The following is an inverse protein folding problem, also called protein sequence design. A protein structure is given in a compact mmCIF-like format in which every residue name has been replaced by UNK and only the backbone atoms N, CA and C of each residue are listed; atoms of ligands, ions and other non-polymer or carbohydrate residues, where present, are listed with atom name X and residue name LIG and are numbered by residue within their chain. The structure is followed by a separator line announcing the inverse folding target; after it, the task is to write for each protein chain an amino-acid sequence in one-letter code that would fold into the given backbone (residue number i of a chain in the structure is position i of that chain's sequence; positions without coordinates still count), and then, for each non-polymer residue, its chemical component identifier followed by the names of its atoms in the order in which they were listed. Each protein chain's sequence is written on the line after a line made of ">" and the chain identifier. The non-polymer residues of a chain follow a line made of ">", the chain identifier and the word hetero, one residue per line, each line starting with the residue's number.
data_IF_458068605031
#
_entry.id   IF_458068605031
#
_cell.length_a   1.000
_cell.length_b   1.000
_cell.length_c   1.000
_cell.angle_alpha   90.00
_cell.angle_beta   90.00
_cell.angle_gamma   90.00
#
_symmetry.space_group_name_H-M   'P 1'
#
loop_
_entity.id
_entity.type
_entity.pdbx_description
1 polymer ?
#
# COMPACT_ATOMS: atom_id res chain seq x y z
N UNK A 1 34.70 -15.82 28.39
CA UNK A 1 33.14 -15.46 27.66
C UNK A 1 33.79 -14.16 27.69
N UNK A 2 33.95 -13.10 27.56
CA UNK A 2 34.21 -12.00 27.38
C UNK A 2 34.56 -11.62 25.63
N UNK A 3 35.52 -12.63 25.26
CA UNK A 3 36.01 -12.74 23.84
C UNK A 3 35.05 -13.25 22.70
N UNK A 4 34.09 -14.06 23.32
CA UNK A 4 32.91 -14.68 22.89
C UNK A 4 31.81 -13.44 22.11
N UNK A 5 31.39 -12.66 23.24
CA UNK A 5 30.88 -11.27 23.12
C UNK A 5 31.11 -10.53 22.61
N UNK A 6 32.74 -10.19 22.11
CA UNK A 6 32.76 -8.61 21.25
C UNK A 6 33.38 -9.43 20.07
N UNK A 7 33.54 -10.55 19.69
CA UNK A 7 33.19 -11.28 18.49
C UNK A 7 31.57 -11.82 17.74
N UNK A 8 30.71 -11.72 18.71
CA UNK A 8 29.45 -11.55 18.26
C UNK A 8 28.72 -10.10 17.80
N UNK A 9 29.34 -9.54 18.31
CA UNK A 9 28.64 -7.64 18.67
C UNK A 9 29.36 -7.17 17.20
N UNK A 10 30.56 -7.70 16.84
CA UNK A 10 31.48 -6.77 15.81
C UNK A 10 30.82 -8.16 14.57
N UNK A 11 30.16 -9.00 14.52
CA UNK A 11 29.45 -9.52 13.40
C UNK A 11 28.43 -9.10 13.40
N UNK A 12 27.52 -8.79 14.38
CA UNK A 12 25.99 -7.98 14.36
C UNK A 12 26.56 -6.18 13.55
N UNK A 13 26.96 -5.54 14.28
CA UNK A 13 28.21 -4.61 13.24
C UNK A 13 28.60 -4.56 11.99
N UNK A 14 28.67 -5.89 11.34
CA UNK A 14 28.89 -5.75 10.09
C UNK A 14 27.65 -5.98 9.05
N UNK A 15 26.95 -6.83 9.54
CA UNK A 15 25.53 -7.30 9.22
C UNK A 15 24.61 -5.44 8.64
N UNK A 16 24.76 -4.94 9.65
CA UNK A 16 24.20 -3.98 9.68
C UNK A 16 24.37 -2.36 8.82
N UNK A 17 26.49 -2.53 8.76
CA UNK A 17 26.61 -1.83 8.39
C UNK A 17 26.77 -2.09 6.70
N UNK A 18 26.57 -3.80 5.98
CA UNK A 18 26.55 -3.92 5.28
C UNK A 18 25.34 -3.54 4.93
N UNK A 19 23.69 -3.83 5.33
CA UNK A 19 22.72 -3.59 5.17
C UNK A 19 22.26 -2.04 4.96
N UNK A 20 23.18 -1.31 5.81
CA UNK A 20 23.12 0.33 5.13
C UNK A 20 23.95 0.31 4.25
N UNK A 21 25.13 -0.24 3.93
CA UNK A 21 25.62 -0.23 2.23
C UNK A 21 24.80 -0.48 1.33
N UNK A 22 23.82 -0.92 1.50
CA UNK A 22 22.74 -1.47 0.12
C UNK A 22 21.94 -0.17 -0.44
N UNK A 23 21.09 0.50 1.19
CA UNK A 23 20.47 0.98 0.93
C UNK A 23 21.06 2.32 0.30
N UNK A 24 22.52 2.68 0.92
CA UNK A 24 23.19 3.90 -0.01
C UNK A 24 23.55 4.33 -0.91
N UNK A 25 23.59 3.05 -1.76
CA UNK A 25 23.90 3.61 -3.38
C UNK A 25 23.15 4.35 -4.00
N UNK A 26 23.69 5.49 -4.57
CA UNK A 26 23.04 6.79 -5.22
C UNK A 26 22.48 6.73 -6.52
N UNK A 27 20.82 6.72 -6.33
CA UNK A 27 20.55 7.18 -7.74
C UNK A 27 20.98 8.24 -8.30
N UNK A 28 21.88 7.96 -9.53
CA UNK A 28 21.87 9.12 -10.62
C UNK A 28 21.19 9.71 -11.50
N UNK A 29 20.94 11.13 -11.68
CA UNK A 29 20.11 11.29 -12.54
C UNK A 29 21.09 11.99 -14.06
N UNK A 30 20.36 12.14 -15.19
CA UNK A 30 21.23 12.67 -16.62
C UNK A 30 20.93 14.34 -15.82
N UNK A 31 20.38 15.11 -15.34
CA UNK A 31 20.14 16.46 -15.64
C UNK A 31 20.42 17.05 -13.95
N UNK A 32 20.71 17.84 -13.63
CA UNK A 32 20.65 18.88 -12.56
C UNK A 32 19.67 20.15 -12.65
N UNK A 33 19.47 20.63 -11.63
CA UNK A 33 18.56 22.20 -11.90
C UNK A 33 17.31 21.52 -12.70
N UNK A 34 16.66 20.54 -12.68
CA UNK A 34 15.71 20.29 -13.87
C UNK A 34 14.43 20.53 -12.88
N UNK A 35 13.01 20.60 -13.79
CA UNK A 35 11.87 20.16 -13.03
C UNK A 35 11.39 19.12 -14.49
N UNK A 36 10.58 18.37 -13.90
CA UNK A 36 10.22 17.24 -14.84
C UNK A 36 8.56 16.86 -14.46
N UNK A 37 7.87 17.09 -15.34
CA UNK A 37 6.71 16.26 -14.76
C UNK A 37 6.53 15.37 -16.19
N UNK A 38 5.79 14.57 -15.68
CA UNK A 38 5.50 12.84 -15.78
C UNK A 38 3.78 12.54 -15.87
N UNK A 39 3.73 12.73 -16.88
CA UNK A 39 2.04 11.91 -17.27
C UNK A 39 1.89 10.69 -16.38
N UNK A 40 1.16 10.37 -15.40
CA UNK A 40 0.47 9.16 -14.60
C UNK A 40 -0.76 8.84 -14.94
N UNK A 41 -1.02 7.39 -14.83
CA UNK A 41 -2.14 6.92 -14.92
C UNK A 41 -3.22 6.81 -13.16
N UNK A 42 -3.87 6.89 -13.25
CA UNK A 42 -4.63 7.29 -12.12
C UNK A 42 -5.78 5.51 -12.22
N UNK A 43 -5.58 4.52 -11.74
CA UNK A 43 -6.66 3.74 -11.84
C UNK A 43 -6.45 3.06 -10.46
N UNK A 44 -8.11 2.67 -10.16
CA UNK A 44 -8.27 1.96 -9.02
C UNK A 44 -7.43 2.46 -7.38
N UNK A 45 -7.28 3.56 -7.33
CA UNK A 45 -6.84 4.56 -6.48
C UNK A 45 -5.26 3.45 -6.47
N UNK A 46 -4.38 3.92 -7.58
CA UNK A 46 -3.20 2.97 -7.62
C UNK A 46 -2.55 4.61 -8.57
N UNK A 47 -1.09 4.56 -8.60
CA UNK A 47 -0.48 5.72 -9.41
C UNK A 47 0.15 5.07 -10.14
N UNK A 48 0.13 4.74 -11.50
CA UNK A 48 1.16 3.95 -12.39
C UNK A 48 1.73 4.71 -13.05
N UNK A 49 2.82 4.63 -13.25
CA UNK A 49 4.46 5.21 -14.52
C UNK A 49 5.02 4.57 -15.53
N UNK A 50 5.42 5.54 -17.31
CA UNK A 50 5.72 4.91 -17.58
C UNK A 50 7.22 4.94 -17.76
N UNK A 51 7.45 3.67 -17.27
CA UNK A 51 9.40 3.82 -17.12
C UNK A 51 9.56 2.78 -18.67
N UNK A 52 11.07 3.62 -19.71
CA UNK A 52 11.44 3.23 -20.73
C UNK A 52 12.78 2.59 -20.13
N UNK A 53 12.77 1.03 -20.60
CA UNK A 53 14.02 0.43 -20.66
C UNK A 53 14.43 -0.24 -21.91
N UNK A 54 15.42 0.15 -22.14
CA UNK A 54 16.35 -0.51 -23.50
C UNK A 54 15.44 -0.14 -24.60
N UNK A 55 14.84 1.12 -24.90
CA UNK A 55 13.85 1.42 -25.74
C UNK A 55 12.19 0.59 -25.50
N UNK A 56 12.09 0.10 -24.76
CA UNK A 56 10.51 -0.44 -24.41
C UNK A 56 10.29 -0.07 -22.94
N UNK A 57 8.61 -0.11 -23.52
CA UNK A 57 8.00 1.28 -22.30
C UNK A 57 7.19 0.21 -21.16
N UNK A 58 7.84 0.32 -20.31
CA UNK A 58 6.74 -0.52 -18.98
C UNK A 58 6.04 -0.06 -18.04
N UNK A 59 4.67 -0.77 -17.45
CA UNK A 59 4.06 -0.05 -16.57
C UNK A 59 4.30 -0.25 -14.98
N UNK A 60 4.80 0.58 -14.34
CA UNK A 60 5.12 0.99 -12.78
C UNK A 60 4.31 1.71 -12.23
N UNK A 61 4.35 0.55 -10.85
CA UNK A 61 3.30 0.97 -9.83
C UNK A 61 4.23 2.42 -8.72
N UNK A 62 3.67 3.05 -8.92
CA UNK A 62 4.56 4.37 -7.55
C UNK A 62 3.92 4.04 -6.45
N UNK A 63 4.72 2.89 -5.41
CA UNK A 63 4.82 2.66 -4.42
C UNK A 63 5.69 3.63 -2.99
N UNK A 64 5.08 4.26 -2.25
CA UNK A 64 6.08 4.91 -1.24
C UNK A 64 6.09 4.49 -0.19
N UNK A 65 5.30 2.90 0.06
CA UNK A 65 5.58 1.83 1.02
C UNK A 65 6.90 1.24 1.14
N UNK A 66 7.10 1.13 -0.36
CA UNK A 66 8.00 -0.09 -1.06
C UNK A 66 9.41 0.52 -0.71
N UNK A 67 10.55 0.52 0.41
CA UNK A 67 11.59 0.86 0.80
C UNK A 67 12.41 1.37 -0.77
N UNK A 68 12.25 0.02 -1.41
CA UNK A 68 13.27 -0.57 -2.77
C UNK A 68 12.00 -0.77 -3.60
N UNK A 69 12.18 -0.03 -5.33
CA UNK A 69 12.19 -0.47 -6.26
C UNK A 69 12.12 -2.08 -6.52
N UNK A 70 11.01 -2.63 -7.05
CA UNK A 70 10.79 -3.76 -7.31
C UNK A 70 10.35 -4.32 -8.97
N UNK A 71 11.12 -5.26 -9.44
CA UNK A 71 10.89 -5.76 -10.47
C UNK A 71 10.31 -7.36 -10.43
N UNK A 72 9.56 -7.95 -11.18
CA UNK A 72 8.97 -9.18 -11.37
C UNK A 72 9.73 -10.29 -11.61
N UNK A 73 10.03 -11.27 -10.67
CA UNK A 73 10.72 -12.83 -11.55
C UNK A 73 9.97 -13.26 -12.65
N UNK A 74 8.48 -13.24 -13.45
CA UNK A 74 8.32 -13.44 -14.64
C UNK A 74 8.16 -12.64 -15.68
N UNK A 75 8.56 -11.65 -15.71
CA UNK A 75 9.03 -10.14 -16.48
C UNK A 75 10.57 -9.90 -16.11
N UNK A 76 11.62 -10.23 -16.27
CA UNK A 76 12.98 -10.36 -15.78
C UNK A 76 13.42 -8.81 -16.59
N UNK A 77 14.01 -8.01 -16.20
CA UNK A 77 14.25 -6.74 -16.67
C UNK A 77 16.36 -6.95 -17.46
N UNK A 78 16.37 -7.29 -18.75
CA UNK A 78 17.40 -7.62 -19.42
C UNK A 78 18.49 -6.39 -19.01
N UNK A 79 19.74 -6.69 -18.84
CA UNK A 79 20.59 -5.93 -18.79
C UNK A 79 20.85 -5.68 -16.81
N UNK A 80 19.73 -5.92 -16.04
CA UNK A 80 20.14 -6.02 -14.81
C UNK A 80 20.79 -6.85 -13.91
N UNK A 81 21.64 -6.04 -13.05
CA UNK A 81 22.91 -6.69 -12.80
C UNK A 81 22.87 -7.12 -10.88
N UNK A 82 23.14 -8.57 -11.04
CA UNK A 82 23.01 -8.80 -9.73
C UNK A 82 23.77 -8.05 -8.12
N UNK A 83 23.00 -7.67 -7.58
CA UNK A 83 23.34 -6.65 -6.04
C UNK A 83 23.30 -7.31 -4.44
N UNK A 84 23.48 -8.40 -4.91
CA UNK A 84 23.33 -9.27 -3.15
C UNK A 84 21.26 -9.89 -2.68
N UNK A 85 21.69 -9.95 -1.48
CA UNK A 85 20.34 -10.18 -0.88
C UNK A 85 20.18 -8.97 0.44
N UNK A 86 18.60 -9.10 0.33
CA UNK A 86 17.87 -8.14 1.22
C UNK A 86 17.12 -8.62 2.31
N UNK A 87 17.17 -8.38 3.47
CA UNK A 87 15.65 -8.80 4.38
C UNK A 87 14.71 -7.89 4.06
N UNK A 88 13.63 -8.34 3.47
CA UNK A 88 12.69 -7.43 3.35
C UNK A 88 10.93 -7.85 4.24
N UNK A 89 10.59 -7.08 4.62
CA UNK A 89 9.01 -6.39 5.11
C UNK A 89 7.90 -6.41 4.22
N UNK A 90 7.06 -7.21 4.04
CA UNK A 90 6.08 -6.99 3.99
C UNK A 90 4.92 -6.06 4.66
N UNK A 91 3.67 -5.53 4.47
CA UNK A 91 2.68 -4.70 5.22
C UNK A 91 2.41 -5.47 5.46
N UNK A 92 2.19 -6.88 6.09
CA UNK A 92 1.61 -7.60 7.12
C UNK A 92 2.82 -7.96 8.41
N UNK A 93 3.86 -7.55 8.34
CA UNK A 93 5.12 -7.58 8.85
C UNK A 93 6.10 -8.82 9.02
N UNK A 94 5.77 -9.70 7.16
CA UNK A 94 6.35 -11.27 7.25
C UNK A 94 7.42 -10.85 6.66
N UNK A 95 8.56 -11.33 7.02
CA UNK A 95 9.93 -11.31 6.47
C UNK A 95 10.44 -12.29 5.69
N UNK A 96 10.97 -11.33 4.24
CA UNK A 96 11.68 -12.51 3.97
C UNK A 96 13.20 -11.92 2.89
N UNK A 97 13.89 -13.05 2.93
CA UNK A 97 15.16 -12.79 1.99
C UNK A 97 15.15 -12.53 0.76
N UNK A 98 14.91 -11.39 -0.03
CA UNK A 98 14.85 -11.58 -1.63
C UNK A 98 16.12 -10.92 -2.33
N UNK A 99 16.60 -11.65 -3.59
CA UNK A 99 17.45 -10.91 -4.12
C UNK A 99 17.10 -9.49 -4.77
N UNK A 100 18.45 -8.60 -4.92
CA UNK A 100 18.61 -7.26 -5.31
C UNK A 100 18.83 -7.61 -6.74
N UNK A 101 18.83 -6.21 -7.10
CA UNK A 101 19.33 -5.89 -8.57
C UNK A 101 19.74 -4.59 -8.63
N UNK A 102 20.64 -4.24 -9.64
CA UNK A 102 20.81 -2.68 -10.30
C UNK A 102 20.32 -2.58 -11.43
N UNK A 103 19.05 -1.85 -11.54
CA UNK A 103 18.48 -1.64 -12.68
C UNK A 103 19.26 -1.01 -13.68
N UNK A 104 19.71 -1.59 -15.44
CA UNK A 104 19.70 -0.49 -16.04
C UNK A 104 19.65 1.19 -16.07
N UNK A 105 20.12 1.79 -16.72
CA UNK A 105 19.45 2.71 -16.75
C UNK A 105 18.04 3.29 -17.32
N UNK A 106 16.98 3.86 -17.18
CA UNK A 106 15.97 3.98 -17.23
C UNK A 106 15.36 5.48 -17.62
N UNK A 107 14.50 5.77 -18.23
CA UNK A 107 13.98 6.84 -18.72
C UNK A 107 12.65 7.06 -17.71
N UNK A 108 12.43 8.07 -17.17
CA UNK A 108 11.31 8.46 -16.71
C UNK A 108 10.95 9.84 -16.90
N UNK A 109 10.17 10.28 -17.69
CA UNK A 109 10.02 11.54 -18.31
C UNK A 109 10.95 11.93 -19.33
N UNK A 110 11.81 13.04 -19.19
CA UNK A 110 12.69 13.24 -19.42
C UNK A 110 13.96 12.60 -19.49
N UNK A 111 14.00 12.57 -17.73
CA UNK A 111 14.97 12.02 -16.84
C UNK A 111 15.82 10.34 -17.18
N UNK A 112 17.06 10.28 -17.23
CA UNK A 112 17.45 9.22 -17.41
C UNK A 112 18.06 8.65 -15.93
N UNK A 113 17.31 7.56 -15.37
CA UNK A 113 17.81 7.17 -14.11
C UNK A 113 18.95 6.18 -14.27
N UNK A 114 19.74 6.37 -13.11
CA UNK A 114 20.61 5.51 -13.35
C UNK A 114 21.27 4.68 -11.55
N UNK A 115 21.67 3.26 -11.29
CA UNK A 115 22.09 2.98 -10.54
C UNK A 115 21.10 2.98 -9.35
N UNK A 116 19.30 2.51 -9.73
CA UNK A 116 17.99 2.15 -8.75
C UNK A 116 18.32 0.61 -8.75
N UNK A 117 18.36 0.77 -7.28
CA UNK A 117 18.23 -0.83 -7.00
C UNK A 117 17.02 -0.83 -6.73
N UNK A 118 16.55 -2.81 -7.16
CA UNK A 118 15.44 -3.19 -7.06
C UNK A 118 15.44 -4.39 -6.57
N UNK A 119 14.56 -4.29 -5.91
CA UNK A 119 14.52 -6.32 -5.25
C UNK A 119 13.21 -7.14 -6.27
N UNK A 120 14.07 -8.21 -6.77
CA UNK A 120 13.46 -9.55 -7.39
C UNK A 120 12.02 -9.84 -6.67
N UNK A 121 10.91 -9.98 -6.90
CA UNK A 121 9.99 -10.73 -6.00
C UNK A 121 8.50 -11.06 -7.27
N UNK A 122 7.70 -11.86 -6.83
CA UNK A 122 6.88 -13.06 -7.60
C UNK A 122 5.63 -11.70 -7.90
N UNK A 123 4.91 -11.84 -8.85
CA UNK A 123 4.08 -10.90 -9.32
C UNK A 123 2.72 -11.27 -8.43
N UNK A 124 2.20 -9.63 -7.23
CA UNK A 124 1.21 -10.14 -6.88
C UNK A 124 -0.34 -10.71 -7.41
N UNK A 125 -0.86 -11.38 -7.59
CA UNK A 125 -2.15 -11.94 -7.98
C UNK A 125 -2.81 -11.02 -8.71
N UNK A 126 -2.57 -9.81 -7.81
CA UNK A 126 -4.01 -8.42 -8.24
C UNK A 126 -3.55 -7.46 -8.53
N UNK A 127 -2.34 -7.50 -9.17
CA UNK A 127 -1.83 -6.41 -9.84
C UNK A 127 -1.17 -7.03 -11.47
N UNK A 128 -2.60 -7.51 -12.19
CA UNK A 128 -2.26 -8.00 -13.66
C UNK A 128 -1.71 -6.22 -14.47
N UNK A 129 -0.53 -6.73 -15.18
CA UNK A 129 -0.20 -5.54 -16.12
C UNK A 129 0.24 -4.46 -16.02
N UNK A 130 0.70 -4.85 -14.32
CA UNK A 130 1.99 -4.15 -13.71
C UNK A 130 3.30 -4.52 -13.83
N UNK A 131 4.00 -4.13 -14.11
CA UNK A 131 5.55 -5.09 -14.85
C UNK A 131 6.76 -5.03 -13.31
N UNK A 132 6.39 -3.70 -12.50
CA UNK A 132 7.20 -3.52 -11.18
C UNK A 132 6.60 -2.44 -10.80
N UNK A 133 7.49 -1.67 -9.51
CA UNK A 133 7.41 -0.80 -8.52
C UNK A 133 8.32 -0.03 -8.48
N UNK A 134 8.02 1.67 -9.11
CA UNK A 134 9.27 2.63 -8.23
C UNK A 134 9.28 2.89 -7.07
N UNK A 135 9.64 2.58 -6.10
CA UNK A 135 9.75 2.63 -4.89
C UNK A 135 9.95 3.82 -4.10
N UNK A 136 9.80 4.40 -2.51
CA UNK A 136 10.26 5.24 -2.18
C UNK A 136 12.02 6.05 -1.92
N UNK A 137 12.50 4.39 -2.75
CA UNK A 137 14.11 5.13 -2.70
C UNK A 137 14.10 6.10 -3.54
N UNK A 138 13.91 6.03 -5.41
CA UNK A 138 13.49 7.26 -5.85
C UNK A 138 13.92 8.59 -5.49
N UNK A 139 12.29 8.88 -4.60
CA UNK A 139 12.25 10.23 -3.85
C UNK A 139 13.19 10.34 -2.74
N UNK A 140 13.42 9.11 -1.77
CA UNK A 140 14.50 9.15 -1.04
C UNK A 140 15.69 9.41 -1.74
N UNK A 141 16.03 9.76 -2.77
CA UNK A 141 17.48 10.23 -3.34
C UNK A 141 17.45 11.53 -3.29
N UNK A 142 16.83 12.21 -2.20
CA UNK A 142 16.56 13.49 -2.46
C UNK A 142 16.16 14.60 -3.35
N UNK A 143 15.03 13.73 -4.13
CA UNK A 143 14.05 14.47 -5.07
C UNK A 143 12.46 15.13 -4.19
N UNK A 144 12.57 16.31 -4.40
CA UNK A 144 11.32 17.20 -4.43
C UNK A 144 10.04 15.92 -5.13
N UNK A 145 8.81 15.55 -4.84
CA UNK A 145 8.25 14.91 -5.60
C UNK A 145 6.52 15.10 -5.12
N UNK A 146 5.70 15.76 -6.32
CA UNK A 146 4.58 16.02 -6.22
C UNK A 146 3.53 15.33 -7.09
N UNK A 147 3.05 14.30 -6.21
CA UNK A 147 1.91 13.22 -7.01
C UNK A 147 0.80 14.13 -7.10
N UNK A 148 -0.19 14.84 -7.76
CA UNK A 148 -1.65 15.52 -8.15
C UNK A 148 -2.20 14.10 -9.07
N UNK A 149 -2.60 13.39 -8.82
CA UNK A 149 -3.63 12.35 -9.75
C UNK A 149 -4.91 12.86 -10.28
N UNK A 150 -5.37 14.21 -10.18
CA UNK A 150 -6.34 15.32 -10.32
C UNK A 150 -6.09 15.88 -11.51
N UNK A 151 -4.22 16.12 -11.88
CA UNK A 151 -3.95 16.77 -13.19
C UNK A 151 -3.51 15.45 -13.78
N UNK A 152 -3.09 14.05 -13.42
CA UNK A 152 -2.41 13.04 -13.78
C UNK A 152 -0.91 13.18 -14.05
N UNK A 153 -0.30 14.05 -12.92
CA UNK A 153 0.89 14.28 -12.64
C UNK A 153 1.66 14.26 -11.51
N UNK A 154 2.99 13.55 -12.01
CA UNK A 154 4.19 13.03 -11.41
C UNK A 154 5.13 13.77 -11.47
N UNK A 155 5.59 15.66 -10.72
CA UNK A 155 6.42 16.01 -11.00
C UNK A 155 7.64 15.83 -9.66
N UNK A 156 8.93 15.60 -10.74
CA UNK A 156 10.30 15.63 -10.13
C UNK A 156 11.17 16.64 -10.36
N UNK A 157 12.15 16.85 -8.97
CA UNK A 157 12.56 18.13 -8.95
C UNK A 157 13.97 18.26 -7.97
N UNK A 158 14.84 18.45 -8.25
CA UNK A 158 16.25 18.83 -7.24
C UNK A 158 15.97 20.24 -7.37
N UNK A 159 15.47 20.96 -7.69
CA UNK A 159 16.00 22.35 -6.83
C UNK A 159 14.66 22.68 -5.39
N UNK A 160 15.71 22.94 -4.77
CA UNK A 160 15.30 22.97 -3.09
C UNK A 160 14.31 23.92 -2.50
N UNK A 161 13.64 24.94 -3.52
CA UNK A 161 12.46 25.36 -3.05
C UNK A 161 11.05 25.51 -4.16
N UNK A 162 11.12 24.87 -4.99
CA UNK A 162 10.65 24.55 -5.97
C UNK A 162 9.03 24.74 -5.28
N UNK A 163 8.50 24.02 -4.61
CA UNK A 163 7.23 24.23 -4.20
C UNK A 163 7.13 24.66 -2.96
N UNK A 164 8.03 25.44 -2.60
CA UNK A 164 8.32 26.40 -1.23
C UNK A 164 7.22 27.26 -1.10
N UNK A 165 6.48 28.22 -2.31
CA UNK A 165 5.43 29.44 -2.07
C UNK A 165 4.23 28.47 -2.30
N UNK A 166 3.79 27.24 -2.20
CA UNK A 166 2.51 26.29 -2.69
C UNK A 166 2.17 26.16 -0.89
N UNK A 167 -0.02 26.27 -1.11
CA UNK A 167 -0.37 26.62 -0.16
C UNK A 167 -0.04 24.54 0.12
N UNK A 168 -0.96 24.72 1.37
CA UNK A 168 -0.99 23.25 1.81
C UNK A 168 -0.32 23.62 3.32
N UNK A 169 -1.12 21.82 3.76
CA UNK A 169 -1.08 21.36 5.23
C UNK A 169 0.55 20.71 5.34
N UNK A 170 1.50 21.46 5.39
CA UNK A 170 3.03 20.58 6.06
C UNK A 170 3.27 19.76 7.19
N UNK A 171 3.38 18.71 6.89
CA UNK A 171 3.96 18.13 8.32
C UNK A 171 5.21 17.00 8.29
N UNK A 172 5.81 16.99 9.46
CA UNK A 172 7.08 16.06 9.46
C UNK A 172 6.77 14.87 9.22
N UNK A 173 7.48 13.94 8.18
CA UNK A 173 7.48 12.25 8.46
C UNK A 173 8.57 11.96 9.12
N UNK A 174 8.42 10.62 9.80
CA UNK A 174 9.93 9.82 10.10
C UNK A 174 9.97 8.65 9.40
N UNK A 175 11.47 8.52 8.55
CA UNK A 175 11.80 6.98 8.19
C UNK A 175 11.99 6.02 8.84
N UNK A 176 11.16 5.05 8.91
CA UNK A 176 11.67 3.80 9.63
C UNK A 176 11.38 3.08 8.37
N UNK A 177 12.26 1.67 8.35
CA UNK A 177 12.79 0.95 7.15
C UNK A 177 13.02 1.61 6.01
N UNK A 178 13.64 2.89 6.00
CA UNK A 178 14.04 3.58 4.76
C UNK A 178 11.98 4.05 3.99
N UNK A 179 11.47 4.51 4.27
CA UNK A 179 9.64 4.55 3.97
C UNK A 179 9.19 5.59 5.15
N UNK A 180 8.42 6.56 4.70
CA UNK A 180 7.85 7.78 5.20
C UNK A 180 6.64 7.10 6.21
N UNK A 181 6.72 7.92 7.52
CA UNK A 181 5.66 7.23 8.66
C UNK A 181 5.40 8.94 9.32
N UNK A 182 3.80 9.05 9.25
CA UNK A 182 3.62 10.18 9.31
C UNK A 182 2.63 10.01 10.70
N UNK A 183 2.38 10.97 11.55
CA UNK A 183 1.75 11.04 12.53
C UNK A 183 0.25 11.14 12.64
N UNK A 184 -0.66 10.90 12.78
CA UNK A 184 -1.88 10.40 12.40
C UNK A 184 -2.94 9.97 13.82
N UNK A 185 -4.05 11.31 13.36
CA UNK A 185 -4.95 11.04 15.02
C UNK A 185 -6.26 10.70 14.74
N UNK A 186 -6.40 9.26 14.61
CA UNK A 186 -7.69 8.98 14.22
C UNK A 186 -8.95 9.17 15.34
N UNK A 187 -8.70 9.54 17.06
CA UNK A 187 -9.61 10.06 17.53
C UNK A 187 -9.17 10.62 18.65
N UNK A 188 -10.03 11.93 18.95
CA UNK A 188 -9.38 12.46 20.36
C UNK A 188 -8.06 12.86 19.98
N UNK A 189 -7.36 12.58 20.99
CA UNK A 189 -6.02 13.20 21.07
C UNK A 189 -5.19 12.10 20.65
N UNK A 190 -5.96 10.72 20.41
CA UNK A 190 -4.41 9.83 20.33
C UNK A 190 -3.75 9.91 19.33
N UNK A 191 -2.77 9.73 19.11
CA UNK A 191 -1.87 9.73 18.26
C UNK A 191 -0.97 8.53 17.84
N UNK A 192 -1.26 7.86 16.39
CA UNK A 192 -0.40 6.76 16.20
C UNK A 192 0.85 7.57 14.81
N UNK A 193 1.87 6.26 14.58
CA UNK A 193 2.24 6.67 13.13
C UNK A 193 1.64 5.43 12.25
N UNK A 194 1.35 6.05 11.04
CA UNK A 194 0.78 5.08 9.86
C UNK A 194 1.78 5.38 8.83
N UNK A 195 2.15 4.23 8.14
CA UNK A 195 2.77 4.22 7.07
C UNK A 195 2.47 5.30 5.80
N UNK A 196 2.68 5.83 5.00
CA UNK A 196 2.21 6.81 3.66
C UNK A 196 2.76 5.45 2.94
N UNK A 197 1.62 4.97 2.54
CA UNK A 197 1.54 4.03 1.51
C UNK A 197 0.99 3.90 -0.01
N UNK A 198 1.50 4.60 -0.84
CA UNK A 198 0.96 4.80 -1.89
C UNK A 198 0.42 3.39 -3.13
N UNK A 199 1.25 2.52 -2.34
CA UNK A 199 0.77 0.63 -3.01
C UNK A 199 -0.93 0.11 -2.44
N UNK A 200 -0.83 0.57 -1.43
CA UNK A 200 -2.13 0.24 -0.73
C UNK A 200 -3.70 1.12 -1.80
N UNK A 201 -4.19 0.82 -1.56
CA UNK A 201 -5.75 1.20 -2.06
C UNK A 201 -6.59 2.09 -1.44
N UNK A 202 -6.46 1.69 -0.32
CA UNK A 202 -6.82 2.29 1.23
C UNK A 202 -7.06 3.29 1.25
N UNK A 203 -8.12 4.51 1.93
CA UNK A 203 -7.80 5.42 2.69
C UNK A 203 -6.60 5.44 3.95
N UNK A 204 -7.16 4.42 4.99
CA UNK A 204 -6.91 4.49 6.01
C UNK A 204 -6.85 3.21 6.21
N UNK A 205 -6.17 2.29 6.77
CA UNK A 205 -6.24 1.10 7.95
C UNK A 205 -5.77 1.26 9.05
N UNK A 206 -5.98 0.91 10.38
CA UNK A 206 -5.61 0.96 11.53
C UNK A 206 -4.69 -0.50 12.12
N UNK A 207 -3.77 -0.49 13.23
CA UNK A 207 -2.90 -1.20 13.56
C UNK A 207 -4.03 -1.80 14.48
N UNK A 208 -4.03 -3.25 14.48
CA UNK A 208 -4.90 -3.92 15.91
C UNK A 208 -4.35 -3.39 17.07
N UNK A 209 -2.98 -3.37 17.44
CA UNK A 209 -2.39 -3.52 18.88
C UNK A 209 -2.57 -1.80 18.95
N UNK A 210 -2.55 -0.64 17.87
CA UNK A 210 -2.99 0.72 17.78
C UNK A 210 -4.19 0.86 18.84
N UNK A 211 -5.30 0.14 18.08
CA UNK A 211 -6.97 0.17 18.17
C UNK A 211 -6.76 -0.09 19.72
N UNK A 212 -6.37 -1.46 20.22
CA UNK A 212 -6.44 -1.92 21.41
C UNK A 212 -5.75 -0.65 22.36
N UNK A 213 -4.55 -0.42 21.87
CA UNK A 213 -4.07 1.24 22.77
C UNK A 213 -4.69 2.41 23.23
N UNK A 214 -5.90 2.61 22.12
CA UNK A 214 -6.36 3.97 21.57
C UNK A 214 -7.93 3.41 22.63
N UNK A 215 -8.26 2.49 22.90
CA UNK A 215 -9.50 2.11 23.62
C UNK A 215 -8.96 2.22 25.17
N UNK A 216 -7.97 1.44 25.29
CA UNK A 216 -7.25 1.46 27.09
C UNK A 216 -7.11 2.80 27.43
N UNK A 217 -6.74 3.75 26.51
CA UNK A 217 -6.73 5.43 26.62
C UNK A 217 -8.01 6.44 27.11
N UNK A 218 -8.54 5.67 25.58
CA UNK A 218 -9.77 6.63 25.61
C UNK A 218 -11.04 6.06 26.28
N UNK A 219 -11.19 4.93 27.07
CA UNK A 219 -11.83 3.84 27.70
C UNK A 219 -13.00 4.16 26.67
N UNK A 220 -14.43 3.74 26.96
CA UNK A 220 -15.79 3.49 26.06
C UNK A 220 -15.99 4.37 25.18
N UNK A 221 -15.27 6.00 25.35
CA UNK A 221 -15.15 6.68 23.89
C UNK A 221 -15.25 6.11 22.69
N UNK A 222 -14.11 5.13 22.46
CA UNK A 222 -13.58 4.98 21.33
C UNK A 222 -14.37 4.00 20.97
N UNK A 223 -14.95 2.97 22.01
CA UNK A 223 -15.77 1.65 21.43
C UNK A 223 -17.05 2.64 20.50
N UNK A 224 -17.56 3.78 20.83
CA UNK A 224 -18.48 4.19 19.86
C UNK A 224 -18.24 4.53 18.73
N UNK A 225 -17.26 4.41 17.62
CA UNK A 225 -16.67 4.36 16.60
C UNK A 225 -16.77 2.58 15.73
N UNK A 226 -16.94 1.42 16.95
CA UNK A 226 -16.66 0.27 16.57
C UNK A 226 -18.67 -0.28 15.68
N UNK A 227 -18.41 -0.29 14.68
CA UNK A 227 -19.45 -0.87 14.07
C UNK A 227 -19.41 -2.45 14.11
N UNK A 228 -18.38 -3.11 14.29
CA UNK A 228 -18.90 -4.13 14.39
C UNK A 228 -17.70 -5.74 14.19
N UNK A 229 -17.64 -6.55 14.54
CA UNK A 229 -16.13 -7.58 14.92
C UNK A 229 -16.40 -8.67 13.90
N UNK A 230 -15.80 -9.22 13.04
CA UNK A 230 -15.78 -10.55 12.21
C UNK A 230 -14.19 -11.33 12.26
N UNK A 231 -14.77 -12.54 12.86
CA UNK A 231 -12.93 -13.28 12.36
C UNK A 231 -12.75 -13.49 10.79
N UNK A 232 -12.12 -12.89 10.58
CA UNK A 232 -11.28 -13.04 9.14
C UNK A 232 -9.56 -12.20 8.76
N UNK A 233 -9.64 -12.68 7.73
CA UNK A 233 -8.07 -11.75 6.86
C UNK A 233 -8.49 -11.21 5.96
N UNK A 234 -8.05 -10.22 5.43
CA UNK A 234 -8.36 -9.45 4.99
C UNK A 234 -7.05 -8.53 3.88
N UNK A 235 -6.18 -8.34 4.40
CA UNK A 235 -4.89 -7.72 4.06
C UNK A 235 -4.13 -9.01 3.14
N UNK A 236 -3.87 -8.37 2.13
CA UNK A 236 -2.70 -9.30 1.08
C UNK A 236 -1.80 -8.45 0.91
N UNK A 237 -0.36 -9.08 1.83
CA UNK A 237 1.10 -8.32 1.44
C UNK A 237 1.82 -8.87 0.36
N UNK A 238 3.07 -8.66 0.34
CA UNK A 238 3.28 -9.26 -0.71
C UNK A 238 4.33 -10.76 -0.48
N UNK A 239 4.32 -10.85 0.64
CA UNK A 239 4.68 -12.75 0.92
C UNK A 239 3.41 -13.33 1.17
N UNK A 240 2.30 -12.58 1.28
CA UNK A 240 0.90 -13.48 1.34
C UNK A 240 0.15 -12.71 2.06
N UNK A 241 -0.75 -13.65 2.62
CA UNK A 241 -2.25 -13.47 3.27
C UNK A 241 -1.90 -13.14 4.69
N UNK A 242 -2.38 -12.02 6.06
CA UNK A 242 -2.59 -11.87 7.27
C UNK A 242 -3.22 -13.49 7.36
N UNK A 243 -2.72 -13.53 8.86
CA UNK A 243 -3.17 -14.50 9.90
C UNK A 243 -4.64 -14.18 9.70
N UNK A 244 -5.68 -15.44 10.38
CA UNK A 244 -6.75 -15.38 10.64
C UNK A 244 -6.47 -14.85 11.99
N UNK A 245 -7.95 -13.13 12.46
CA UNK A 245 -7.50 -12.77 13.23
C UNK A 245 -9.14 -12.11 13.58
N UNK A 246 -9.69 -11.52 14.52
CA UNK A 246 -10.58 -11.05 14.68
C UNK A 246 -10.30 -9.22 13.98
N UNK A 247 -11.20 -8.82 13.13
CA UNK A 247 -10.87 -7.90 12.76
C UNK A 247 -12.17 -7.10 13.54
N UNK A 248 -11.60 -5.38 13.69
CA UNK A 248 -12.47 -4.59 14.35
C UNK A 248 -12.87 -3.78 13.15
N UNK A 249 -14.30 -3.76 12.80
CA UNK A 249 -15.07 -2.54 11.34
C UNK A 249 -15.29 -1.19 12.27
N UNK A 250 -14.80 -0.16 11.87
CA UNK A 250 -14.72 1.08 12.41
C UNK A 250 -15.75 2.12 11.53
N UNK A 251 -15.97 2.99 12.46
CA UNK A 251 -16.64 4.55 11.82
C UNK A 251 -16.13 5.44 12.53
N UNK A 252 -14.68 6.01 11.75
CA UNK A 252 -14.27 7.21 12.73
C UNK A 252 -15.03 8.22 12.08
N UNK A 253 -15.40 9.23 13.27
CA UNK A 253 -16.10 10.63 13.03
C UNK A 253 -14.89 11.63 12.58
N UNK A 254 -13.65 10.90 12.49
CA UNK A 254 -12.64 11.72 11.95
C UNK A 254 -11.26 11.55 11.90
N UNK A 255 -10.87 11.53 11.39
CA UNK A 255 -9.12 10.92 10.88
C UNK A 255 -8.03 12.28 10.66
N UNK A 256 -7.54 12.95 11.36
CA UNK A 256 -6.44 14.12 11.27
C UNK A 256 -5.09 13.78 10.56
N UNK A 257 -4.53 14.61 9.99
CA UNK A 257 -3.49 14.42 9.24
C UNK A 257 -2.58 15.97 9.73
N UNK A 258 -1.85 16.33 10.63
CA UNK A 258 -1.31 17.40 11.12
C UNK A 258 -2.64 18.61 11.10
N UNK A 259 -2.86 18.88 9.85
CA UNK A 259 -4.10 20.51 10.20
C UNK A 259 -5.25 19.97 9.32
N UNK A 260 -5.17 18.83 8.72
CA UNK A 260 -5.84 18.78 7.42
C UNK A 260 -7.08 17.54 8.28
N UNK A 261 -8.09 17.67 8.47
CA UNK A 261 -9.13 16.41 8.57
C UNK A 261 -9.97 15.77 8.32
N UNK A 262 -9.95 14.64 7.51
CA UNK A 262 -10.88 13.37 7.09
C UNK A 262 -12.15 13.26 7.75
N UNK A 263 -13.35 13.38 7.61
CA UNK A 263 -14.35 13.06 8.20
C UNK A 263 -15.44 11.70 7.87
N UNK A 264 -16.07 11.24 8.77
CA UNK A 264 -16.93 9.89 8.35
C UNK A 264 -16.78 8.61 7.62
N UNK A 265 -15.01 8.49 8.17
CA UNK A 265 -14.42 7.17 7.51
C UNK A 265 -14.79 6.36 8.02
N UNK A 266 -15.06 5.14 7.17
CA UNK A 266 -15.56 4.02 7.57
C UNK A 266 -13.76 3.14 7.48
N UNK A 267 -13.40 2.56 7.86
CA UNK A 267 -12.33 1.39 8.35
C UNK A 267 -12.28 0.46 8.60
N UNK A 268 -11.10 -0.58 8.90
CA UNK A 268 -11.35 -1.60 9.60
C UNK A 268 -9.46 -1.70 10.40
N UNK A 269 -9.68 -2.70 11.19
CA UNK A 269 -7.95 -2.88 11.72
C UNK A 269 -7.50 -3.88 11.10
N UNK A 270 -6.00 -3.79 10.74
CA UNK A 270 -5.08 -5.25 10.74
C UNK A 270 -4.46 -5.51 11.49
N UNK A 271 -3.78 -6.76 11.58
CA UNK A 271 -2.17 -6.97 12.18
C UNK A 271 -1.18 -6.51 11.74
N UNK A 272 -1.06 -6.10 10.37
CA UNK A 272 0.05 -5.27 9.83
C UNK A 272 0.10 -3.50 10.06
N UNK A 273 0.79 -2.99 10.10
CA UNK A 273 1.26 -1.66 10.57
C UNK A 273 0.20 -0.83 9.71
N UNK A 274 -0.77 0.49 11.07
CA UNK A 274 -1.29 1.69 10.39
C UNK A 274 -0.88 1.89 9.21
N UNK A 275 -1.52 2.01 8.16
CA UNK A 275 -1.31 2.71 6.73
C UNK A 275 -2.03 3.84 6.28
N UNK A 276 -1.62 5.10 5.57
CA UNK A 276 -2.49 5.87 5.00
C UNK A 276 -2.34 5.15 3.49
N UNK A 277 -3.11 5.09 2.83
CA UNK A 277 -3.64 4.46 1.51
C UNK A 277 -3.79 5.66 0.13
N UNK A 278 -3.36 5.17 -0.81
CA UNK A 278 -3.05 6.32 -2.20
C UNK A 278 -4.58 6.58 -2.25
N UNK A 279 -6.12 6.19 -1.81
CA UNK A 279 -6.96 7.26 -1.89
C UNK A 279 -7.23 7.53 -1.04
N UNK A 280 -5.91 8.30 -0.52
CA UNK A 280 -5.99 9.83 0.17
C UNK A 280 -5.92 10.82 -0.48
N UNK A 281 -4.91 10.14 -2.21
CA UNK A 281 -4.78 11.54 -3.07
C UNK A 281 -6.04 11.97 -3.56
N UNK A 282 -7.16 11.26 -3.64
CA UNK A 282 -8.44 11.70 -4.33
C UNK A 282 -8.68 13.22 -3.62
N UNK A 283 -8.34 13.34 -2.67
CA UNK A 283 -8.54 14.70 -1.69
C UNK A 283 -7.70 15.88 -1.63
N UNK A 284 -6.36 15.71 -2.11
CA UNK A 284 -5.36 16.69 -2.58
C UNK A 284 -4.01 15.93 -2.99
N UNK A 285 -3.51 16.92 -3.49
CA UNK A 285 -2.22 16.60 -4.39
C UNK A 285 -1.28 16.17 -2.82
N UNK A 286 -0.43 15.61 -3.17
CA UNK A 286 0.87 15.27 -2.28
C UNK A 286 2.45 15.88 -2.40
N UNK A 287 3.29 16.66 -1.45
CA UNK A 287 4.65 17.13 -2.03
C UNK A 287 5.46 16.54 -0.77
N UNK A 288 6.30 15.31 -1.47
CA UNK A 288 7.80 14.91 -0.59
C UNK A 288 8.59 16.28 -0.70
N UNK A 289 9.51 16.30 0.66
CA UNK A 289 10.67 17.11 0.26
C UNK A 289 11.47 15.76 1.53
N UNK A 290 12.05 15.27 0.62
CA UNK A 290 12.97 14.07 1.48
C UNK A 290 14.25 14.55 2.03
N UNK A 291 14.60 15.51 1.82
CA UNK A 291 16.02 16.72 2.45
C UNK A 291 15.66 17.08 3.66
N UNK A 292 14.02 17.54 4.05
CA UNK A 292 13.43 18.30 4.75
C UNK A 292 12.74 17.07 5.72
N UNK A 293 12.57 15.87 5.37
CA UNK A 293 11.59 14.35 6.07
C UNK A 293 10.13 15.31 6.29
N UNK A 294 9.52 16.28 5.13
CA UNK A 294 8.23 16.99 5.34
C UNK A 294 7.57 16.69 4.32
N UNK A 295 5.76 16.00 4.44
CA UNK A 295 5.11 15.70 3.53
C UNK A 295 3.96 17.28 3.52
N UNK A 296 3.60 17.62 2.47
CA UNK A 296 2.61 18.75 2.32
C UNK A 296 1.41 18.29 1.21
N UNK A 297 0.58 18.09 2.45
CA UNK A 297 -0.78 17.69 1.63
C UNK A 297 -1.45 19.02 1.46
N UNK A 298 -2.11 18.81 -0.17
CA UNK A 298 -2.81 20.17 -1.05
C UNK A 298 -4.07 20.01 -1.01
N UNK A 299 -4.98 20.44 -0.12
CA UNK A 299 -6.81 19.80 -0.41
C UNK A 299 -7.07 20.37 -1.64
N UNK A 300 -7.77 19.51 -2.57
CA UNK A 300 -8.20 20.11 -3.94
C UNK A 300 -9.37 21.39 -3.85
N UNK A 301 -10.12 21.06 -2.28
CA UNK A 301 -10.94 21.89 -1.67
C UNK A 301 -10.32 22.99 -1.77
N UNK A 302 -8.79 23.21 -1.41
CA UNK A 302 -8.81 24.41 -0.89
C UNK A 302 -9.07 24.53 1.22
N UNK A 303 -9.86 23.61 0.91
CA UNK A 303 -10.19 23.88 3.07
C UNK A 303 -9.77 22.62 3.90
N UNK A 304 -9.44 22.81 5.28
CA UNK A 304 -8.97 22.53 5.92
C UNK A 304 -9.38 20.52 6.71
N UNK A 305 -10.74 20.38 5.91
CA UNK A 305 -11.61 19.45 5.77
C UNK A 305 -12.24 18.89 4.85
N UNK A 306 -12.30 17.95 4.48
CA UNK A 306 -13.29 17.07 3.66
C UNK A 306 -14.16 16.18 4.69
N UNK A 307 -15.18 15.45 3.98
CA UNK A 307 -15.89 13.97 4.19
C UNK A 307 -15.76 12.84 3.76
N UNK A 308 -15.32 11.62 4.09
CA UNK A 308 -15.22 10.64 2.73
C UNK A 308 -16.47 10.17 2.42
N UNK A 309 -17.32 9.91 3.61
CA UNK A 309 -18.48 8.72 3.26
C UNK A 309 -18.83 8.09 2.62
N UNK A 310 -17.32 6.89 2.53
CA UNK A 310 -17.18 5.91 2.00
C UNK A 310 -18.21 5.02 2.75
N UNK A 311 -17.80 3.60 2.16
CA UNK A 311 -19.04 2.65 2.76
C UNK A 311 -18.52 1.63 3.40
N UNK A 312 -18.37 0.97 4.50
CA UNK A 312 -17.68 0.03 5.24
C UNK A 312 -17.23 -0.97 4.67
N UNK A 313 -16.58 -1.89 4.13
CA UNK A 313 -16.04 -3.18 3.32
C UNK A 313 -17.05 -4.33 4.47
N UNK A 314 -17.62 -4.62 3.65
CA UNK A 314 -18.66 -6.14 3.64
C UNK A 314 -18.12 -7.42 3.21
N UNK A 315 -17.14 -7.46 2.43
CA UNK A 315 -16.84 -8.77 2.25
C UNK A 315 -15.13 -8.64 1.24
N UNK A 316 -14.45 -9.72 1.78
CA UNK A 316 -12.79 -9.37 1.30
C UNK A 316 -12.39 -10.70 0.48
N UNK A 317 -11.95 -10.79 -0.31
CA UNK A 317 -11.43 -12.38 -0.70
C UNK A 317 -10.39 -12.58 -0.99
N UNK A 318 -9.64 -13.71 -0.35
CA UNK A 318 -8.08 -13.86 -0.96
C UNK A 318 -8.34 -14.83 -1.27
N UNK A 319 -6.77 -15.24 -1.44
CA UNK A 319 -6.15 -16.37 -2.06
C UNK A 319 -5.92 -17.62 -0.68
N UNK A 320 -6.62 -18.73 -0.90
CA UNK A 320 -6.08 -20.12 -0.19
C UNK A 320 -5.85 -20.98 -0.74
N UNK A 321 -4.49 -21.16 -0.91
CA UNK A 321 -4.12 -22.29 -1.67
C UNK A 321 -4.13 -22.27 -3.26
N UNK A 322 -4.03 -20.94 -3.21
CA UNK A 322 -4.73 -20.48 -4.62
C UNK A 322 -5.59 -20.43 -5.33
N UNK A 323 -7.02 -21.07 -4.75
CA UNK A 323 -8.26 -20.71 -4.86
C UNK A 323 -8.62 -19.14 -3.99
N UNK A 324 -9.62 -18.65 -4.57
CA UNK A 324 -10.60 -17.57 -4.03
C UNK A 324 -11.45 -18.08 -3.08
N UNK A 325 -11.26 -17.34 -1.69
CA UNK A 325 -11.88 -17.72 -0.47
C UNK A 325 -12.42 -16.64 0.10
N UNK A 326 -13.01 -16.75 0.56
CA UNK A 326 -13.61 -15.36 1.46
C UNK A 326 -12.91 -15.55 2.45
N UNK A 327 -11.98 -14.16 2.53
CA UNK A 327 -10.88 -13.99 3.65
C UNK A 327 -11.79 -13.40 4.81
N UNK A 328 -12.52 -12.47 4.49
CA UNK A 328 -13.96 -11.21 6.06
C UNK A 328 -14.83 -11.48 4.87
N UNK A 329 -15.84 -11.54 6.35
CA UNK A 329 -17.18 -10.97 5.62
C UNK A 329 -17.61 -10.62 6.63
N UNK A 330 -17.97 -8.63 7.04
CA UNK A 330 -18.95 -8.02 8.19
C UNK A 330 -20.03 -8.68 8.33
N UNK A 331 -20.28 -9.51 9.43
CA UNK A 331 -21.40 -10.33 9.89
C UNK A 331 -22.79 -9.33 9.97
N UNK A 332 -23.24 -7.88 9.80
CA UNK A 332 -23.78 -6.98 9.32
C UNK A 332 -24.39 -6.28 7.87
N UNK A 333 -22.80 -6.24 7.13
CA UNK A 333 -22.93 -6.93 5.82
C UNK A 333 -24.06 -7.36 4.95
N UNK A 334 -24.30 -7.06 3.63
CA UNK A 334 -25.25 -7.74 2.83
C UNK A 334 -24.64 -8.93 2.17
N UNK A 335 -23.18 -9.17 2.02
CA UNK A 335 -23.13 -10.56 1.71
C UNK A 335 -22.98 -11.33 2.90
N UNK A 336 -23.69 -11.20 4.30
CA UNK A 336 -23.03 -11.96 5.19
C UNK A 336 -25.02 -12.42 5.10
N UNK A 337 -25.80 -11.88 5.25
CA UNK A 337 -26.86 -12.02 4.76
C UNK A 337 -27.30 -12.65 3.79
N UNK A 338 -27.00 -12.72 3.03
CA UNK A 338 -26.80 -13.43 1.36
C UNK A 338 -26.52 -14.84 1.42
N UNK A 339 -25.57 -15.25 2.48
CA UNK A 339 -25.28 -16.37 3.16
C UNK A 339 -23.99 -16.50 2.78
N UNK A 340 -23.20 -15.70 2.70
CA UNK A 340 -21.77 -15.60 2.52
C UNK A 340 -21.09 -16.13 3.68
N UNK A 341 -20.20 -16.90 4.04
CA UNK A 341 -19.09 -17.46 5.35
C UNK A 341 -17.74 -16.79 5.22
N UNK A 342 -17.34 -16.83 5.68
CA UNK A 342 -15.68 -16.43 6.71
C UNK A 342 -15.21 -18.06 5.95
N UNK A 343 -14.31 -18.33 4.91
CA UNK A 343 -13.39 -19.50 4.74
C UNK A 343 -14.72 -19.97 3.66
N UNK A 344 -15.51 -19.31 2.76
CA UNK A 344 -16.36 -19.99 1.47
C UNK A 344 -15.37 -20.09 0.45
N UNK A 345 -14.79 -21.16 0.03
CA UNK A 345 -14.75 -21.26 -1.62
C UNK A 345 -15.03 -21.06 -2.79
N UNK A 346 -14.82 -20.23 -3.45
CA UNK A 346 -15.88 -19.90 -4.43
C UNK A 346 -15.38 -20.60 -5.58
N UNK A 347 -16.47 -21.67 -6.16
CA UNK A 347 -16.22 -22.37 -7.29
C UNK A 347 -16.46 -22.11 -8.30
N UNK A 348 -17.84 -21.74 -8.75
CA UNK A 348 -18.22 -20.70 -10.01
C UNK A 348 -19.21 -19.32 -9.43
N UNK A 349 -18.92 -19.33 -10.63
CA UNK A 349 -19.86 -17.47 -11.15
C UNK A 349 -20.96 -17.65 -12.28
N UNK A 350 -22.01 -17.02 -12.28
CA UNK A 350 -22.83 -17.94 -13.05
C UNK A 350 -22.85 -19.40 -13.47
N UNK A 351 -22.82 -19.44 -14.66
CA UNK A 351 -22.65 -20.94 -14.72
C UNK A 351 -20.92 -21.47 -15.13
N UNK A 352 -20.08 -20.27 -14.72
CA UNK A 352 -18.84 -20.91 -15.06
C UNK A 352 -17.67 -21.22 -14.09
N UNK A 353 -16.72 -22.27 -14.34
CA UNK A 353 -15.90 -22.72 -13.26
C UNK A 353 -14.88 -21.40 -12.85
N UNK A 354 -14.86 -21.45 -11.94
CA UNK A 354 -13.40 -20.24 -11.15
C UNK A 354 -12.26 -21.24 -10.55
N UNK A 355 -11.66 -21.48 -11.62
CA UNK A 355 -10.16 -22.76 -10.95
C UNK A 355 -9.24 -21.73 -9.94
N UNK A 356 -9.14 -20.64 -10.33
CA UNK A 356 -8.19 -20.18 -9.18
C UNK A 356 -8.03 -18.83 -9.07
N UNK A 357 -7.41 -18.07 -7.97
CA UNK A 357 -7.66 -16.35 -7.87
C UNK A 357 -7.35 -15.49 -8.53
N UNK A 358 -6.68 -16.07 -9.79
CA UNK A 358 -5.64 -15.03 -10.80
C UNK A 358 -7.04 -14.64 -11.22
N UNK A 359 -7.76 -16.00 -11.80
CA UNK A 359 -9.19 -15.97 -13.38
C UNK A 359 -10.43 -14.97 -12.06
N UNK A 360 -10.39 -15.01 -10.57
CA UNK A 360 -11.38 -14.77 -10.20
C UNK A 360 -10.86 -13.17 -9.79
N UNK A 361 -9.90 -12.63 -9.54
CA UNK A 361 -9.70 -11.09 -9.25
C UNK A 361 -9.65 -10.38 -11.00
N UNK A 362 -9.52 -11.48 -12.17
CA UNK A 362 -9.63 -10.61 -13.07
C UNK A 362 -10.99 -10.73 -13.63
N UNK A 363 -12.01 -10.96 -12.83
CA UNK A 363 -13.45 -11.79 -13.78
C UNK A 363 -13.89 -10.40 -14.00
N UNK A 364 -14.94 -10.08 -14.77
CA UNK A 364 -14.91 -8.83 -15.21
C UNK A 364 -16.62 -8.40 -14.50
N UNK A 365 -15.99 -8.08 -13.51
CA UNK A 365 -17.59 -7.60 -12.55
C UNK A 365 -18.16 -6.73 -12.84
N UNK A 366 -19.30 -6.34 -13.37
CA UNK A 366 -20.63 -5.15 -13.99
C UNK A 366 -20.51 -4.67 -12.71
N UNK A 367 -20.90 -3.53 -11.92
CA UNK A 367 -21.54 -2.89 -10.66
C UNK A 367 -23.00 -2.83 -11.23
N UNK A 368 -23.55 -3.13 -10.35
CA UNK A 368 -25.28 -3.29 -10.10
C UNK A 368 -25.73 -4.28 -10.42
N UNK A 369 -24.93 -5.51 -11.32
CA UNK A 369 -25.36 -6.41 -11.77
C UNK A 369 -25.39 -7.67 -10.90
N UNK A 370 -26.36 -8.40 -10.52
CA UNK A 370 -26.77 -9.50 -9.84
C UNK A 370 -25.54 -10.91 -10.27
N UNK A 371 -25.20 -11.54 -9.86
CA UNK A 371 -24.43 -12.69 -10.07
C UNK A 371 -24.77 -13.49 -8.75
N UNK A 372 -24.40 -15.06 -9.72
CA UNK A 372 -24.70 -16.24 -8.88
C UNK A 372 -23.71 -17.26 -8.24
N UNK A 373 -23.17 -16.76 -7.11
CA UNK A 373 -21.82 -17.42 -6.77
C UNK A 373 -21.81 -19.13 -6.16
N UNK A 374 -22.06 -19.84 -6.46
CA UNK A 374 -21.53 -21.24 -6.30
C UNK A 374 -20.32 -21.28 -5.02
N UNK A 375 -20.59 -21.69 -3.53
CA UNK A 375 -19.57 -21.48 -3.21
C UNK A 375 -19.50 -23.13 -2.34
N UNK A 376 -18.50 -23.62 -1.85
CA UNK A 376 -18.13 -24.33 -0.87
C UNK A 376 -17.35 -24.37 0.51
N UNK A 377 -18.60 -24.12 1.16
CA UNK A 377 -17.89 -23.91 2.70
C UNK A 377 -17.25 -24.82 3.40
N UNK A 378 -17.00 -24.72 4.94
CA UNK A 378 -15.48 -25.14 5.58
C UNK A 378 -16.24 -26.73 6.03
N UNK A 379 -16.70 -27.59 5.66
CA UNK A 379 -17.63 -28.55 5.92
C UNK A 379 -17.58 -29.49 4.19
N UNK A 380 -17.41 -28.69 3.35
CA UNK A 380 -17.73 -29.76 2.20
C UNK A 380 -19.17 -29.28 1.60
N UNK A 381 -20.03 -29.07 2.30
CA UNK A 381 -21.29 -28.18 1.84
C UNK A 381 -21.38 -27.23 0.75
N UNK A 382 -22.19 -27.14 -0.72
CA UNK A 382 -22.34 -26.54 -1.41
C UNK A 382 -23.50 -25.67 -1.54
N UNK A 383 -23.38 -24.53 -1.63
CA UNK A 383 -24.47 -23.78 -1.62
C UNK A 383 -24.06 -22.49 -2.72
N UNK A 384 -25.48 -22.04 -3.11
CA UNK A 384 -25.96 -20.81 -4.14
C UNK A 384 -26.25 -19.42 -3.47
N UNK A 385 -25.48 -18.67 -3.59
CA UNK A 385 -25.19 -17.29 -3.32
C UNK A 385 -26.29 -16.66 -4.39
N UNK A 386 -26.51 -15.74 -4.17
CA UNK A 386 -27.05 -14.69 -5.30
C UNK A 386 -26.71 -12.78 -4.67
N UNK A 387 -25.68 -12.50 -5.77
CA UNK A 387 -24.97 -11.03 -5.04
C UNK A 387 -24.61 -9.97 -5.94
N UNK A 388 -25.21 -8.75 -5.65
CA UNK A 388 -25.01 -7.77 -6.35
C UNK A 388 -23.86 -6.83 -6.27
N UNK A 389 -22.74 -6.72 -7.17
CA UNK A 389 -21.78 -5.88 -6.66
C UNK A 389 -22.01 -4.58 -6.89
N UNK A 390 -21.89 -3.60 -6.07
CA UNK A 390 -21.95 -2.69 -5.32
C UNK A 390 -20.58 -2.06 -5.76
N UNK A 391 -20.55 -0.35 -6.36
CA UNK A 391 -19.04 0.30 -5.91
C UNK A 391 -18.75 0.50 -4.68
N UNK A 392 -17.64 0.10 -4.52
CA UNK A 392 -16.99 0.49 -3.16
C UNK A 392 -16.81 2.18 -3.02
#
# INVERSE_FOLDING_TARGET
>A
MIRWLTLLLSLLCIEADAQQALYSKKITLSERNFVDSIGVEWERSQVYLPVTIGGKTYRFLLDTGAAQSVVYSDTPIEGSRPAGFIRSHDANGTIDTVPMVILPPFTLGHLTVSGCQATIQRRPVRTPGVDGIIGFNLINSGLLAKIDVRQHLLILTDRKKFFRDEDGHTMPYKLRYHVPYLDVCPFGSYHEQALFDTGSRRLYTMNRASFDRCVSLSGSLFDTQVEGRSMGRHAIGHFGVEPLSEVIFLHLDHLRLGRYTLSDLHTLTTLGESHIGASWLNYGAVVFNPRKKRLTFQPYNGAATDSVANRQMDIAFVSDHGRPCVGLVWEQGEPFRQGFRQGDVITKIDDSIVRDFTQFVSWPFIIGREYRFTVRGRHGETREIRWVRIKR
#
